data_IF_743944905184
#
_entry.id   IF_743944905184
#
_cell.length_a   1.000
_cell.length_b   1.000
_cell.length_c   1.000
_cell.angle_alpha   90.00
_cell.angle_beta   90.00
_cell.angle_gamma   90.00
#
_symmetry.space_group_name_H-M   'P 1'
#
loop_
_entity.id
_entity.type
_entity.pdbx_description
1 polymer ?
#
# COMPACT_ATOMS: atom_id res chain seq x y z
N UNK A 1 20.68 -10.69 -64.56
CA UNK A 1 20.71 -11.07 -63.28
C UNK A 1 20.35 -10.16 -62.49
N UNK A 2 20.52 -8.86 -61.92
CA UNK A 2 20.40 -8.15 -60.86
C UNK A 2 18.58 -8.37 -60.39
N UNK A 3 18.10 -7.78 -61.88
CA UNK A 3 16.55 -7.90 -62.25
C UNK A 3 15.32 -8.74 -61.61
N UNK A 4 15.95 -10.51 -61.75
CA UNK A 4 15.75 -11.59 -61.22
C UNK A 4 16.00 -11.62 -59.61
N UNK A 5 17.17 -11.14 -59.09
CA UNK A 5 17.17 -10.44 -57.49
C UNK A 5 15.79 -9.78 -56.99
N UNK A 6 15.88 -9.07 -57.94
CA UNK A 6 15.02 -7.57 -57.38
C UNK A 6 13.32 -8.22 -57.54
N UNK A 7 12.73 -8.98 -58.07
CA UNK A 7 11.92 -9.64 -58.49
C UNK A 7 11.44 -11.08 -56.98
N UNK A 8 12.34 -11.54 -56.60
CA UNK A 8 12.58 -12.95 -55.73
C UNK A 8 12.31 -11.90 -54.38
N UNK A 9 13.16 -10.53 -54.21
CA UNK A 9 12.57 -9.83 -52.91
C UNK A 9 11.44 -9.22 -52.99
N UNK A 10 11.05 -8.86 -54.36
CA UNK A 10 9.45 -8.25 -53.86
C UNK A 10 8.66 -9.18 -53.76
N UNK A 11 9.09 -10.67 -53.78
CA UNK A 11 7.42 -11.74 -53.80
C UNK A 11 8.05 -12.22 -52.26
N UNK A 12 8.85 -12.42 -51.90
CA UNK A 12 9.10 -12.53 -50.69
C UNK A 12 8.62 -11.39 -49.56
N UNK A 13 9.09 -10.13 -49.86
CA UNK A 13 8.64 -9.53 -48.98
C UNK A 13 7.12 -9.38 -48.95
N UNK A 14 5.93 -9.13 -50.29
CA UNK A 14 4.87 -9.46 -50.38
C UNK A 14 4.16 -10.46 -49.83
N UNK A 15 4.80 -11.86 -49.60
CA UNK A 15 4.42 -13.08 -48.91
C UNK A 15 4.19 -12.72 -47.28
N UNK A 16 5.64 -11.79 -47.30
CA UNK A 16 5.70 -11.76 -45.30
C UNK A 16 4.78 -10.59 -45.30
N UNK A 17 4.70 -9.49 -45.84
CA UNK A 17 3.34 -8.85 -45.07
C UNK A 17 1.86 -9.39 -45.67
N UNK A 18 1.71 -10.07 -46.55
CA UNK A 18 0.35 -10.60 -46.66
C UNK A 18 0.40 -11.73 -45.27
N UNK A 19 1.14 -12.41 -45.08
CA UNK A 19 1.48 -13.28 -43.86
C UNK A 19 1.20 -12.87 -42.56
N UNK A 20 1.86 -11.94 -42.30
CA UNK A 20 1.44 -10.91 -41.29
C UNK A 20 0.08 -10.01 -41.24
N UNK A 21 -0.46 -9.76 -42.36
CA UNK A 21 -1.87 -8.91 -42.42
C UNK A 21 -2.55 -9.77 -41.92
N UNK A 22 -2.63 -11.25 -42.25
CA UNK A 22 -3.84 -12.28 -42.65
C UNK A 22 -3.39 -12.87 -40.52
N UNK A 23 -2.57 -12.94 -39.70
CA UNK A 23 -1.91 -13.35 -38.62
C UNK A 23 -2.95 -12.24 -37.54
N UNK A 24 -2.26 -11.07 -38.01
CA UNK A 24 -3.05 -9.56 -37.38
C UNK A 24 -4.45 -9.79 -37.53
N UNK A 25 -5.16 -9.74 -38.42
CA UNK A 25 -6.42 -10.11 -38.03
C UNK A 25 -7.26 -11.43 -37.76
N UNK A 26 -6.60 -12.49 -37.48
CA UNK A 26 -6.69 -13.86 -36.64
C UNK A 26 -6.88 -13.48 -34.75
N UNK A 27 -5.73 -12.56 -34.93
CA UNK A 27 -5.14 -12.49 -34.00
C UNK A 27 -4.97 -10.84 -33.26
N UNK A 28 -6.17 -10.21 -33.09
CA UNK A 28 -5.48 -9.15 -32.70
C UNK A 28 -4.98 -8.95 -31.61
N UNK A 29 -4.69 -7.94 -31.39
CA UNK A 29 -3.38 -7.10 -30.22
C UNK A 29 -4.22 -7.41 -29.11
N UNK A 30 -5.64 -6.65 -28.75
CA UNK A 30 -6.53 -7.06 -27.52
C UNK A 30 -6.85 -8.09 -27.85
N UNK A 31 -6.28 -9.33 -27.32
CA UNK A 31 -7.00 -10.54 -27.12
C UNK A 31 -8.14 -10.59 -26.02
N UNK A 32 -9.39 -10.78 -26.42
CA UNK A 32 -10.47 -10.67 -25.12
C UNK A 32 -9.77 -11.41 -24.21
N UNK A 33 -9.54 -12.69 -23.83
CA UNK A 33 -9.09 -13.20 -22.69
C UNK A 33 -7.92 -12.63 -22.24
N UNK A 34 -7.11 -12.23 -23.15
CA UNK A 34 -5.53 -11.69 -22.30
C UNK A 34 -6.03 -10.30 -21.34
N UNK A 35 -6.74 -9.70 -22.46
CA UNK A 35 -7.32 -8.18 -21.44
C UNK A 35 -8.33 -8.60 -20.23
N UNK A 36 -9.00 -9.51 -20.15
CA UNK A 36 -10.07 -10.15 -19.02
C UNK A 36 -8.68 -10.57 -18.33
N UNK A 37 -7.84 -11.34 -18.21
CA UNK A 37 -7.18 -11.53 -17.34
C UNK A 37 -6.08 -10.41 -17.07
N UNK A 38 -5.68 -9.98 -17.39
CA UNK A 38 -4.99 -8.50 -17.08
C UNK A 38 -6.07 -7.53 -16.11
N UNK A 39 -7.60 -7.15 -16.50
CA UNK A 39 -8.23 -6.61 -15.52
C UNK A 39 -8.22 -7.37 -14.27
N UNK A 40 -8.92 -8.71 -14.44
CA UNK A 40 -8.93 -9.70 -12.84
C UNK A 40 -7.86 -9.15 -12.09
N UNK A 41 -6.41 -9.70 -12.91
CA UNK A 41 -5.80 -8.97 -11.97
C UNK A 41 -5.08 -7.47 -11.26
N UNK A 42 -5.69 -6.94 -11.83
CA UNK A 42 -5.81 -5.54 -11.54
C UNK A 42 -7.27 -5.30 -10.78
N UNK A 43 -8.07 -5.86 -10.86
CA UNK A 43 -9.22 -5.92 -10.06
C UNK A 43 -8.85 -6.81 -8.23
N UNK A 44 -7.78 -8.00 -8.60
CA UNK A 44 -7.88 -8.78 -7.76
C UNK A 44 -6.11 -7.97 -6.80
N UNK A 45 -5.82 -7.03 -7.13
CA UNK A 45 -4.53 -6.26 -5.99
C UNK A 45 -5.14 -5.38 -5.53
N UNK A 46 -6.47 -4.31 -6.32
CA UNK A 46 -6.79 -3.48 -5.73
C UNK A 46 -7.85 -3.99 -4.15
N UNK A 47 -8.67 -5.07 -4.52
CA UNK A 47 -9.04 -5.71 -3.36
C UNK A 47 -8.01 -6.20 -2.14
N UNK A 48 -6.79 -6.93 -2.62
CA UNK A 48 -5.50 -7.06 -1.79
C UNK A 48 -5.05 -5.87 -0.69
N UNK A 49 -5.42 -4.58 -1.58
CA UNK A 49 -5.26 -3.45 -0.80
C UNK A 49 -6.03 -2.84 0.25
N UNK A 50 -7.58 -2.62 -0.51
CA UNK A 50 -8.70 -2.59 0.55
C UNK A 50 -8.85 -3.30 1.64
N UNK A 51 -8.25 -4.83 1.88
CA UNK A 51 -8.62 -5.56 2.73
C UNK A 51 -7.32 -5.26 3.75
N UNK A 52 -5.83 -4.89 3.40
CA UNK A 52 -4.67 -4.58 3.95
C UNK A 52 -5.21 -3.08 4.82
N UNK A 53 -5.63 -2.24 4.10
CA UNK A 53 -5.86 -0.80 4.76
C UNK A 53 -7.17 -1.14 5.71
N UNK A 54 -8.09 -1.91 5.43
CA UNK A 54 -9.23 -2.24 6.91
C UNK A 54 -8.11 -3.40 7.97
N UNK A 55 -7.42 -4.01 7.57
CA UNK A 55 -6.76 -4.35 8.95
C UNK A 55 -6.16 -3.57 9.84
N UNK A 56 -5.15 -2.47 8.75
CA UNK A 56 -4.46 -1.59 9.50
C UNK A 56 -5.04 -0.44 10.33
N UNK A 57 -6.56 -0.33 9.46
CA UNK A 57 -7.38 0.78 10.38
C UNK A 57 -7.93 -0.18 11.53
N UNK A 58 -8.43 -1.25 11.73
CA UNK A 58 -8.78 -1.83 12.94
C UNK A 58 -7.11 -1.84 13.62
N UNK A 59 -6.10 -2.03 13.51
CA UNK A 59 -4.55 -1.63 14.48
C UNK A 59 -4.82 -0.57 14.86
N UNK A 60 -4.87 0.41 14.21
CA UNK A 60 -5.12 1.82 14.47
C UNK A 60 -5.62 2.22 15.64
N UNK A 61 -7.69 1.94 15.31
CA UNK A 61 -8.80 1.94 16.38
C UNK A 61 -8.24 1.28 17.88
N UNK A 62 -7.62 0.10 17.62
CA UNK A 62 -7.26 -0.95 18.86
C UNK A 62 -6.23 -0.14 19.72
N UNK A 63 -4.93 0.32 18.81
CA UNK A 63 -4.02 1.54 19.12
C UNK A 63 -4.58 2.62 20.10
N UNK A 64 -5.39 3.13 19.34
CA UNK A 64 -5.99 4.12 19.75
C UNK A 64 -6.80 3.98 21.36
N UNK A 65 -7.81 2.80 20.85
CA UNK A 65 -8.36 2.88 22.57
C UNK A 65 -7.62 2.52 23.76
N UNK A 66 -5.88 2.45 23.22
CA UNK A 66 -5.17 1.73 24.62
C UNK A 66 -5.14 3.43 25.40
N UNK A 67 -4.59 4.51 24.63
CA UNK A 67 -4.33 5.70 25.06
C UNK A 67 -5.75 5.77 26.05
N UNK A 68 -7.08 5.63 26.35
CA UNK A 68 -7.59 6.24 27.51
C UNK A 68 -7.34 5.01 28.63
N UNK A 69 -6.88 3.98 28.98
CA UNK A 69 -6.54 3.33 29.96
C UNK A 69 -5.92 3.85 31.03
N UNK A 70 -6.03 4.23 32.25
CA UNK A 70 -5.31 4.39 33.70
C UNK A 70 -4.96 3.51 34.57
N UNK A 71 -4.06 3.86 35.42
CA UNK A 71 -3.71 2.85 36.18
C UNK A 71 -2.91 1.40 35.83
N UNK A 72 -2.43 1.50 34.83
CA UNK A 72 -1.18 0.42 34.72
C UNK A 72 -0.26 0.30 35.20
N UNK A 73 0.24 -1.07 35.24
CA UNK A 73 1.16 -1.65 35.79
C UNK A 73 2.79 -1.44 35.27
N UNK A 74 3.63 -2.14 35.96
CA UNK A 74 4.88 -1.85 35.10
C UNK A 74 5.06 -3.13 34.18
N UNK A 75 4.41 -4.03 34.02
CA UNK A 75 4.23 -5.34 33.38
C UNK A 75 3.34 -4.74 31.81
N UNK A 76 2.55 -3.87 32.04
CA UNK A 76 1.60 -3.67 31.34
C UNK A 76 2.08 -2.09 30.46
N UNK A 77 3.53 -1.70 31.06
CA UNK A 77 3.96 -0.82 30.36
C UNK A 77 5.36 -1.25 29.80
N UNK A 78 5.67 -2.21 30.25
CA UNK A 78 6.46 -2.94 29.19
C UNK A 78 6.05 -3.74 27.73
N UNK A 79 4.75 -4.50 27.71
CA UNK A 79 4.15 -4.75 26.80
C UNK A 79 3.46 -3.61 26.01
N UNK A 80 3.19 -2.31 26.50
CA UNK A 80 2.99 -1.08 25.78
C UNK A 80 4.44 -0.98 24.61
N UNK A 81 5.39 -0.86 25.49
CA UNK A 81 6.82 -0.15 24.70
C UNK A 81 7.19 -1.35 22.96
N UNK A 82 6.46 -2.68 23.70
CA UNK A 82 7.17 -3.96 22.96
C UNK A 82 5.86 -3.50 21.42
N UNK A 83 5.02 -3.49 22.11
CA UNK A 83 3.80 -3.05 20.62
C UNK A 83 3.82 -1.91 20.21
N UNK A 84 4.42 -0.60 20.51
CA UNK A 84 4.78 0.47 20.26
C UNK A 84 6.10 -0.06 18.86
N UNK A 85 7.30 -0.80 19.74
CA UNK A 85 8.15 -0.89 18.51
C UNK A 85 8.25 -2.45 17.58
N UNK A 86 6.83 -3.31 17.76
CA UNK A 86 6.51 -3.93 17.01
C UNK A 86 5.73 -3.20 15.86
N UNK A 87 5.25 -2.17 16.47
CA UNK A 87 4.27 -1.34 15.34
C UNK A 87 5.04 -0.21 14.56
N UNK A 88 6.02 0.29 15.15
CA UNK A 88 7.11 0.63 14.16
C UNK A 88 8.16 0.16 13.00
N UNK A 89 7.85 -1.43 13.55
CA UNK A 89 8.28 -1.93 12.50
C UNK A 89 7.74 -2.22 11.78
N UNK A 90 6.61 -2.72 11.59
CA UNK A 90 5.22 -2.72 10.85
C UNK A 90 5.20 -1.92 9.37
N UNK A 91 5.12 -0.33 10.48
CA UNK A 91 5.08 0.94 9.36
C UNK A 91 6.07 1.04 8.62
N UNK A 92 7.45 0.39 9.07
CA UNK A 92 8.29 0.63 8.14
C UNK A 92 8.28 -0.12 6.69
N UNK A 93 7.52 -1.83 7.43
CA UNK A 93 7.65 -2.59 5.85
C UNK A 93 6.82 -1.96 4.99
N UNK A 94 5.15 -1.29 6.02
CA UNK A 94 4.61 -1.46 5.06
C UNK A 94 4.37 -0.12 4.04
N UNK A 95 5.76 0.73 4.77
CA UNK A 95 6.22 2.06 3.90
C UNK A 95 6.73 1.80 2.84
N UNK A 96 7.64 0.79 2.82
CA UNK A 96 8.26 -0.49 1.82
C UNK A 96 7.82 -1.13 0.25
N UNK A 97 6.86 -1.03 1.24
CA UNK A 97 5.39 -1.81 0.18
C UNK A 97 4.95 -0.66 -0.56
N UNK A 98 4.45 0.60 0.14
CA UNK A 98 4.00 1.32 -0.62
C UNK A 98 4.51 2.29 -1.58
N UNK A 99 6.01 2.06 -1.40
CA UNK A 99 7.16 2.50 -2.27
C UNK A 99 7.64 1.68 -3.63
N UNK A 100 7.28 0.22 -3.45
CA UNK A 100 6.95 -0.23 -4.61
C UNK A 100 6.50 -0.46 -5.40
N UNK A 101 5.25 0.41 -4.90
CA UNK A 101 3.62 0.53 -5.90
C UNK A 101 3.99 1.80 -6.50
N UNK A 102 4.91 2.87 -6.49
CA UNK A 102 4.53 4.43 -6.72
C UNK A 102 4.59 4.34 -8.40
N UNK A 103 5.38 2.88 -9.48
CA UNK A 103 4.93 3.29 -10.76
C UNK A 103 3.44 2.88 -11.14
N UNK A 104 2.99 1.71 -10.42
CA UNK A 104 1.40 1.21 -10.71
C UNK A 104 0.65 3.18 -10.47
N UNK A 105 1.29 3.35 -9.25
CA UNK A 105 0.12 4.73 -9.17
C UNK A 105 -0.09 6.50 -9.75
N UNK A 106 1.77 6.15 -10.62
CA UNK A 106 2.29 7.06 -11.40
C UNK A 106 1.33 6.75 -12.99
N UNK A 107 1.03 5.65 -13.18
CA UNK A 107 0.11 4.91 -14.20
C UNK A 107 -1.07 4.86 -13.93
N UNK A 108 -1.51 5.47 -12.68
CA UNK A 108 -2.95 5.79 -12.40
C UNK A 108 -3.99 4.38 -12.07
N UNK A 109 -2.83 3.26 -12.10
CA UNK A 109 -3.63 1.91 -11.80
C UNK A 109 -4.09 2.16 -10.30
N UNK A 110 -5.10 1.67 -9.42
CA UNK A 110 -5.30 1.71 -8.45
C UNK A 110 -5.13 2.40 -7.71
N UNK A 111 -4.61 3.74 -8.11
CA UNK A 111 -4.72 5.24 -7.69
C UNK A 111 -4.95 5.30 -6.15
N UNK A 112 -6.53 5.64 -6.12
CA UNK A 112 -7.58 5.84 -4.85
C UNK A 112 -6.80 4.92 -3.65
N UNK A 113 -6.58 3.13 -4.22
CA UNK A 113 -6.72 2.24 -3.37
C UNK A 113 -5.03 1.99 -2.53
N UNK A 114 -4.02 2.88 -3.58
CA UNK A 114 -2.73 3.24 -3.10
C UNK A 114 -3.17 4.37 -1.50
N UNK A 115 -3.65 5.03 -2.12
CA UNK A 115 -3.99 6.30 -1.25
C UNK A 115 -4.13 6.14 0.21
N UNK A 116 -5.35 5.45 0.00
CA UNK A 116 -5.86 4.69 1.33
C UNK A 116 -5.10 4.17 2.01
N UNK A 117 -4.47 3.20 1.14
CA UNK A 117 -3.36 2.53 1.92
C UNK A 117 -2.33 3.21 2.59
N UNK A 118 -1.93 4.32 1.90
CA UNK A 118 -0.42 5.49 2.70
C UNK A 118 -1.03 5.93 4.08
N UNK A 119 -2.38 6.56 3.89
CA UNK A 119 -3.11 7.00 4.69
C UNK A 119 -3.12 6.38 5.60
N UNK A 120 -3.66 4.95 5.88
CA UNK A 120 -4.30 4.00 7.13
C UNK A 120 -2.57 3.73 7.73
N UNK A 121 -1.71 3.91 6.88
CA UNK A 121 0.10 3.67 7.56
C UNK A 121 0.70 4.85 8.10
N UNK A 122 -0.04 6.39 7.82
CA UNK A 122 0.51 7.54 8.14
C UNK A 122 -0.25 7.75 9.51
N UNK A 123 -1.75 7.32 9.47
CA UNK A 123 -2.46 6.80 10.69
C UNK A 123 -1.85 5.78 12.15
N UNK A 124 -1.32 4.94 11.58
CA UNK A 124 -0.63 4.09 12.13
C UNK A 124 0.62 4.23 12.82
N UNK A 125 1.21 5.66 12.20
CA UNK A 125 2.37 6.24 12.79
C UNK A 125 1.93 7.03 14.28
N UNK A 126 0.81 8.06 13.67
CA UNK A 126 0.43 8.70 14.75
C UNK A 126 -0.12 7.75 15.62
N UNK A 127 -1.25 7.18 15.33
CA UNK A 127 -1.64 6.30 16.67
C UNK A 127 -0.14 5.43 17.75
N UNK A 128 0.70 5.25 17.59
CA UNK A 128 1.81 4.72 18.28
C UNK A 128 2.52 5.62 18.60
N UNK A 129 2.67 6.87 18.03
CA UNK A 129 3.50 8.26 18.66
C UNK A 129 2.50 8.64 19.58
N UNK A 130 1.28 8.47 19.34
CA UNK A 130 0.34 9.16 21.16
C UNK A 130 -0.02 8.53 21.70
N UNK A 131 0.18 6.63 21.54
CA UNK A 131 0.88 6.06 22.56
C UNK A 131 1.60 5.87 23.22
N UNK A 132 2.90 6.34 22.80
CA UNK A 132 4.38 6.67 23.43
C UNK A 132 4.12 8.07 24.22
N UNK A 133 3.17 8.80 23.97
CA UNK A 133 3.38 10.24 24.20
C UNK A 133 2.58 10.55 25.40
N UNK A 134 1.45 9.43 25.38
CA UNK A 134 0.67 9.50 27.06
C UNK A 134 1.41 8.73 27.70
N UNK A 135 2.04 7.65 27.38
CA UNK A 135 2.47 6.67 29.17
C UNK A 135 4.10 7.05 28.85
N UNK A 136 4.69 7.36 27.73
CA UNK A 136 5.84 7.46 28.35
C UNK A 136 6.40 8.92 28.23
N UNK A 137 6.08 9.40 27.56
CA UNK A 137 6.62 10.91 28.01
C UNK A 137 5.50 12.22 28.35
N UNK A 138 4.05 12.55 28.38
CA UNK A 138 3.74 13.47 29.15
C UNK A 138 3.94 12.92 30.79
N UNK A 139 4.07 11.77 31.13
CA UNK A 139 3.73 11.81 32.75
C UNK A 139 5.33 12.39 33.50
N UNK A 140 6.45 12.28 31.94
CA UNK A 140 7.92 13.13 33.01
C UNK A 140 8.01 14.45 32.75
N UNK A 141 6.36 15.28 32.36
CA UNK A 141 6.34 16.57 32.52
C UNK A 141 5.44 16.86 33.61
N UNK A 142 6.36 17.62 34.51
CA UNK A 142 5.78 18.29 35.82
C UNK A 142 5.23 18.94 35.13
N UNK A 143 4.73 20.13 34.11
CA UNK A 143 3.58 20.87 34.48
C UNK A 143 2.19 20.19 33.86
N UNK A 144 2.51 18.90 32.98
CA UNK A 144 1.35 17.94 32.50
C UNK A 144 0.84 17.64 34.36
N UNK A 145 1.70 16.55 34.48
CA UNK A 145 1.44 16.31 36.35
C UNK A 145 0.37 17.05 37.00
N UNK A 146 1.21 18.28 37.19
CA UNK A 146 0.55 19.45 38.07
C UNK A 146 -0.93 19.65 37.48
N UNK A 147 -1.45 19.48 36.42
CA UNK A 147 -2.38 20.26 35.91
C UNK A 147 -3.24 19.03 35.55
N UNK A 148 -2.73 17.64 35.39
CA UNK A 148 -3.83 16.93 35.74
C UNK A 148 -4.51 16.56 36.88
N UNK A 149 -3.49 16.60 37.89
CA UNK A 149 -3.94 16.65 39.63
C UNK A 149 -4.96 17.92 39.66
N UNK A 150 -4.46 19.20 39.30
CA UNK A 150 -5.40 20.56 39.59
C UNK A 150 -7.20 19.68 38.91
N UNK A 151 -6.97 19.52 37.53
CA UNK A 151 -8.45 18.77 36.87
C UNK A 151 -8.91 17.73 37.53
N UNK A 152 -8.38 16.76 37.87
CA UNK A 152 -8.81 15.42 38.83
C UNK A 152 -9.58 15.81 40.07
N UNK A 153 -9.10 17.00 40.99
CA UNK A 153 -9.69 16.97 42.22
C UNK A 153 -11.04 18.05 42.15
N UNK A 154 -11.51 18.35 40.57
CA UNK A 154 -13.00 18.70 40.49
C UNK A 154 -14.06 17.54 40.67
#
# INVERSE_FOLDING_TARGET
METISHKTEIENTFSRVRTISFREKKSPLLDEEKVNAFLDAMIEFKKILVEKTQIINNINERIEKLTWFSDLDEDCLMILNDLISSAKDLRSSLIRQYVSMNDLRKKGIAKEEIKDFKNSIDELKEAYEDLESVFFFLPKITAFVDTTKQLSLV
#
